data_IF_007935808905
#
_entry.id   IF_007935808905
#
_cell.length_a   1.000
_cell.length_b   1.000
_cell.length_c   1.000
_cell.angle_alpha   90.00
_cell.angle_beta   90.00
_cell.angle_gamma   90.00
#
_symmetry.space_group_name_H-M   'P 1'
#
loop_
_entity.id
_entity.type
_entity.pdbx_description
1 polymer ?
#
# COMPACT_ATOMS: atom_id res chain seq x y z
N UNK A 1 -59.28 -31.24 1.88
CA UNK A 1 -59.53 -32.63 2.66
C UNK A 1 -58.47 -33.70 2.52
N UNK A 2 -57.79 -34.24 3.60
CA UNK A 2 -57.07 -35.25 3.81
C UNK A 2 -55.81 -35.45 2.71
N UNK A 3 -54.52 -35.94 3.33
CA UNK A 3 -54.15 -36.22 4.73
C UNK A 3 -52.72 -36.64 4.78
N UNK A 4 -52.06 -36.10 5.92
CA UNK A 4 -50.58 -36.07 5.98
C UNK A 4 -50.13 -37.73 5.97
N UNK A 5 -48.94 -38.50 5.40
CA UNK A 5 -47.94 -39.54 6.15
C UNK A 5 -46.49 -38.42 6.33
N UNK A 6 -46.17 -39.08 7.37
CA UNK A 6 -44.84 -38.85 7.91
C UNK A 6 -44.07 -40.03 7.88
N UNK A 7 -42.55 -40.07 7.66
CA UNK A 7 -41.67 -41.34 7.81
C UNK A 7 -40.84 -40.66 7.91
N UNK A 8 -39.88 -40.93 9.18
CA UNK A 8 -38.67 -40.95 10.00
C UNK A 8 -37.97 -42.36 9.71
N UNK A 9 -36.55 -42.18 9.45
CA UNK A 9 -35.69 -43.32 9.29
C UNK A 9 -34.53 -43.61 9.94
N UNK A 10 -34.10 -43.81 11.11
CA UNK A 10 -32.67 -43.68 11.70
C UNK A 10 -31.83 -44.43 10.51
N UNK A 11 -30.39 -44.20 10.82
CA UNK A 11 -29.64 -45.14 10.20
C UNK A 11 -28.16 -45.17 11.35
N UNK A 12 -28.72 -46.44 11.64
CA UNK A 12 -27.79 -47.02 12.64
C UNK A 12 -26.34 -47.32 11.83
N UNK A 13 -25.14 -47.15 12.77
CA UNK A 13 -23.82 -47.78 11.66
C UNK A 13 -23.70 -49.32 12.74
N UNK A 14 -22.70 -49.97 11.85
CA UNK A 14 -21.56 -50.36 12.90
C UNK A 14 -20.53 -50.20 11.91
N UNK A 15 -19.13 -50.66 13.03
CA UNK A 15 -17.56 -50.79 12.83
C UNK A 15 -17.57 -52.06 12.68
N UNK A 16 -16.28 -52.57 12.08
CA UNK A 16 -15.51 -53.13 12.19
C UNK A 16 -14.34 -53.88 10.65
N UNK A 17 -13.24 -53.83 11.54
CA UNK A 17 -12.38 -53.61 10.35
C UNK A 17 -11.44 -55.07 9.89
N UNK A 18 -11.02 -55.30 9.10
CA UNK A 18 -9.72 -55.99 8.58
C UNK A 18 -9.23 -56.21 7.49
N UNK A 19 -8.21 -56.07 6.44
CA UNK A 19 -8.21 -56.46 5.43
C UNK A 19 -7.08 -55.99 4.41
N UNK A 20 -6.26 -56.11 4.47
CA UNK A 20 -4.83 -55.48 4.32
C UNK A 20 -4.70 -55.99 2.61
N UNK A 21 -3.99 -54.76 1.37
CA UNK A 21 -3.94 -55.10 0.25
C UNK A 21 -2.94 -54.23 -0.53
N UNK A 22 -1.82 -54.60 -0.66
CA UNK A 22 -0.90 -53.73 -0.75
C UNK A 22 -0.01 -53.96 -2.60
N UNK A 23 0.06 -52.82 -3.41
CA UNK A 23 0.68 -53.26 -4.86
C UNK A 23 -0.11 -53.18 -6.16
N UNK A 24 0.22 -53.10 -7.04
CA UNK A 24 1.02 -52.62 -7.83
C UNK A 24 0.55 -50.67 -8.11
N UNK A 25 2.15 -50.21 -9.01
CA UNK A 25 2.25 -49.45 -9.46
C UNK A 25 1.94 -48.76 -10.52
N UNK A 26 1.08 -47.27 -10.70
CA UNK A 26 0.80 -46.44 -12.14
C UNK A 26 1.94 -45.12 -11.95
N UNK A 27 3.29 -45.84 -12.92
CA UNK A 27 3.98 -44.64 -13.34
C UNK A 27 3.50 -43.26 -13.86
N UNK A 28 3.45 -42.43 -13.78
CA UNK A 28 2.95 -41.45 -15.26
C UNK A 28 2.69 -40.09 -14.18
N UNK A 29 2.90 -39.27 -13.36
CA UNK A 29 2.96 -38.00 -13.55
C UNK A 29 3.55 -37.16 -13.48
N UNK A 30 5.11 -37.27 -13.47
CA UNK A 30 6.17 -36.46 -13.05
C UNK A 30 6.74 -35.44 -14.31
N UNK A 31 6.14 -35.32 -15.88
CA UNK A 31 6.67 -34.38 -16.78
C UNK A 31 6.00 -33.27 -16.76
N UNK A 32 5.02 -32.90 -16.70
CA UNK A 32 4.33 -32.32 -16.64
C UNK A 32 4.54 -30.96 -15.76
N UNK A 33 5.08 -31.15 -13.85
CA UNK A 33 5.84 -30.07 -13.37
C UNK A 33 6.61 -29.37 -13.84
N UNK A 34 7.39 -30.14 -14.47
CA UNK A 34 9.11 -29.36 -15.00
C UNK A 34 8.93 -28.36 -15.93
N UNK A 35 8.55 -27.74 -16.78
CA UNK A 35 8.24 -26.62 -17.11
C UNK A 35 7.85 -25.40 -17.02
N UNK A 36 7.05 -24.92 -15.77
CA UNK A 36 6.95 -23.48 -14.93
C UNK A 36 8.23 -23.09 -13.97
N UNK A 37 9.18 -24.08 -13.63
CA UNK A 37 10.16 -24.64 -12.87
C UNK A 37 11.15 -23.61 -13.67
N UNK A 38 11.59 -23.51 -14.97
CA UNK A 38 12.70 -23.60 -15.42
C UNK A 38 13.20 -22.05 -15.94
N UNK A 39 11.73 -20.93 -16.38
CA UNK A 39 12.29 -19.59 -16.48
C UNK A 39 12.20 -18.74 -15.43
N UNK A 40 11.52 -19.35 -14.07
CA UNK A 40 10.92 -18.71 -13.03
C UNK A 40 11.97 -17.94 -12.51
N UNK A 41 13.63 -17.99 -12.51
CA UNK A 41 14.41 -17.72 -11.88
C UNK A 41 14.10 -15.87 -13.02
N UNK A 42 14.38 -16.52 -14.59
CA UNK A 42 14.50 -15.16 -15.21
C UNK A 42 13.33 -14.51 -15.04
N UNK A 43 11.97 -15.16 -14.54
CA UNK A 43 10.63 -14.14 -14.37
C UNK A 43 11.09 -13.39 -12.83
N UNK A 44 11.61 -13.97 -11.98
CA UNK A 44 11.71 -13.25 -11.19
C UNK A 44 12.69 -12.03 -10.72
N UNK A 45 14.09 -12.36 -11.53
CA UNK A 45 14.72 -11.32 -11.69
C UNK A 45 14.43 -10.07 -12.45
N UNK A 46 13.22 -9.86 -13.47
CA UNK A 46 12.32 -9.21 -14.23
C UNK A 46 10.99 -8.31 -13.56
N UNK A 47 10.71 -9.44 -12.23
CA UNK A 47 9.83 -9.11 -11.45
C UNK A 47 10.21 -7.89 -10.87
N UNK A 48 11.41 -8.43 -10.41
CA UNK A 48 12.85 -7.41 -9.13
C UNK A 48 12.97 -6.32 -9.58
N UNK A 49 13.62 -6.34 -11.13
CA UNK A 49 13.83 -5.24 -11.69
C UNK A 49 12.97 -4.14 -12.19
N UNK A 50 11.63 -4.48 -12.22
CA UNK A 50 10.30 -3.77 -12.55
C UNK A 50 10.23 -2.93 -11.30
N UNK A 51 10.51 -3.32 -10.19
CA UNK A 51 9.87 -2.76 -8.90
C UNK A 51 11.16 -2.14 -8.53
N UNK A 52 12.46 -2.48 -8.72
CA UNK A 52 13.44 -1.59 -8.85
C UNK A 52 13.18 0.17 -9.45
N UNK A 53 13.08 -0.56 -10.62
CA UNK A 53 12.53 0.91 -12.18
C UNK A 53 11.30 1.28 -11.47
N UNK A 54 10.15 1.20 -10.82
CA UNK A 54 9.27 1.74 -10.38
C UNK A 54 9.02 2.50 -9.24
N UNK A 55 10.55 2.07 -7.84
CA UNK A 55 10.52 2.75 -7.26
C UNK A 55 11.78 4.30 -7.29
N UNK A 56 11.74 3.88 -8.70
CA UNK A 56 13.48 4.98 -9.41
C UNK A 56 12.58 5.63 -9.73
N UNK A 57 11.25 5.36 -10.79
CA UNK A 57 10.22 6.14 -11.22
C UNK A 57 9.94 7.24 -10.40
N UNK A 58 9.27 6.73 -9.04
CA UNK A 58 8.41 7.33 -8.08
C UNK A 58 9.42 8.43 -7.13
N UNK A 59 10.49 7.85 -6.80
CA UNK A 59 11.60 9.29 -6.72
C UNK A 59 12.10 9.99 -7.43
N UNK A 60 12.05 9.71 -9.28
CA UNK A 60 12.46 10.70 -9.86
C UNK A 60 11.12 11.85 -10.05
N UNK A 61 10.38 11.38 -9.96
CA UNK A 61 8.44 12.23 -9.75
C UNK A 61 8.84 13.12 -8.59
N UNK A 62 8.91 12.61 -7.58
CA UNK A 62 9.09 13.43 -6.27
C UNK A 62 10.20 14.51 -6.09
N UNK A 63 10.96 13.98 -7.68
CA UNK A 63 12.24 14.84 -7.11
C UNK A 63 12.01 16.22 -7.99
N UNK A 64 11.39 15.72 -9.16
CA UNK A 64 10.54 16.48 -10.04
C UNK A 64 9.88 17.58 -9.08
N UNK A 65 8.78 17.04 -8.77
CA UNK A 65 7.86 17.90 -7.99
C UNK A 65 9.09 19.04 -7.32
N UNK A 66 9.96 18.27 -6.27
CA UNK A 66 10.60 19.28 -5.58
C UNK A 66 10.95 20.60 -6.42
N UNK A 67 12.19 20.01 -7.92
CA UNK A 67 12.48 20.95 -8.67
C UNK A 67 11.78 22.14 -9.09
N UNK A 68 10.15 21.74 -9.63
CA UNK A 68 9.42 22.74 -9.44
C UNK A 68 8.91 23.89 -8.70
N UNK A 69 8.72 23.36 -7.55
CA UNK A 69 8.59 23.73 -6.09
C UNK A 69 9.96 25.26 -5.86
N UNK A 70 11.07 24.36 -6.23
CA UNK A 70 12.16 26.04 -6.14
C UNK A 70 12.18 26.60 -7.33
N UNK A 71 12.01 25.87 -8.45
CA UNK A 71 11.31 26.91 -9.90
C UNK A 71 10.83 28.11 -9.20
N UNK A 72 9.49 27.62 -9.00
CA UNK A 72 8.36 28.49 -8.24
C UNK A 72 9.01 29.80 -7.34
N UNK A 73 9.83 29.33 -6.50
CA UNK A 73 10.11 30.38 -5.18
C UNK A 73 11.19 31.12 -5.90
N UNK A 74 12.36 30.73 -7.15
CA UNK A 74 12.83 31.38 -7.03
C UNK A 74 12.01 32.67 -8.54
N UNK A 75 11.30 32.13 -8.90
CA UNK A 75 10.56 33.12 -10.06
C UNK A 75 9.75 34.47 -9.09
N UNK A 76 9.15 33.73 -7.72
CA UNK A 76 8.74 34.98 -6.94
C UNK A 76 9.70 35.47 -6.00
N UNK A 77 10.64 34.95 -6.23
CA UNK A 77 11.84 36.02 -5.47
C UNK A 77 12.69 36.79 -6.68
N UNK A 78 12.88 36.53 -7.85
CA UNK A 78 12.75 37.77 -8.88
C UNK A 78 12.01 38.69 -9.03
N UNK A 79 10.74 38.26 -8.68
CA UNK A 79 9.53 39.61 -9.28
C UNK A 79 9.51 40.12 -7.61
N UNK A 80 9.56 39.50 -6.66
CA UNK A 80 9.48 40.29 -5.31
C UNK A 80 11.16 41.58 -5.38
N UNK A 81 12.17 41.28 -6.25
CA UNK A 81 13.25 41.73 -6.41
C UNK A 81 13.20 42.98 -7.28
N UNK A 82 12.33 42.50 -8.35
CA UNK A 82 12.03 43.38 -9.30
C UNK A 82 11.15 44.79 -8.79
N UNK A 83 9.97 44.32 -8.17
CA UNK A 83 9.24 44.98 -7.21
C UNK A 83 10.14 46.35 -6.54
N UNK A 84 10.72 45.52 -5.50
CA UNK A 84 11.26 46.42 -4.80
C UNK A 84 12.13 47.47 -4.93
N UNK A 85 12.88 47.10 -5.84
CA UNK A 85 13.95 47.64 -7.18
C UNK A 85 13.13 49.21 -7.36
N UNK A 86 11.92 48.74 -7.93
CA UNK A 86 11.09 49.92 -9.13
C UNK A 86 10.27 50.35 -7.79
N UNK A 87 9.82 50.47 -6.76
CA UNK A 87 9.15 50.79 -5.74
C UNK A 87 10.71 51.85 -5.15
N UNK A 88 11.45 51.32 -4.95
CA UNK A 88 12.95 52.53 -4.62
C UNK A 88 12.97 53.61 -5.36
N UNK A 89 13.23 52.80 -6.18
CA UNK A 89 13.62 53.82 -7.60
C UNK A 89 12.27 54.80 -8.02
N UNK A 90 11.10 54.45 -7.84
CA UNK A 90 10.26 55.10 -7.84
C UNK A 90 9.99 56.66 -6.60
N UNK A 91 10.02 55.95 -5.65
CA UNK A 91 10.05 56.24 -3.92
C UNK A 91 11.10 57.67 -4.34
N UNK A 92 12.34 56.95 -4.83
CA UNK A 92 13.78 57.81 -4.68
C UNK A 92 13.72 59.36 -5.90
N UNK A 93 12.81 58.80 -6.58
CA UNK A 93 12.59 59.70 -7.85
C UNK A 93 11.08 61.00 -7.45
N UNK A 94 10.43 60.21 -6.60
CA UNK A 94 9.62 61.29 -5.63
C UNK A 94 10.07 61.83 -4.20
N UNK A 95 10.71 61.26 -3.71
CA UNK A 95 11.65 62.13 -2.45
C UNK A 95 13.19 62.37 -2.61
N UNK A 96 13.73 62.84 -3.80
CA UNK A 96 14.50 63.69 -4.49
C UNK A 96 14.52 64.91 -4.15
N UNK A 97 13.53 65.36 -3.21
CA UNK A 97 13.54 66.50 -2.10
C UNK A 97 13.96 66.11 -0.96
N UNK A 98 15.17 65.88 -0.92
CA UNK A 98 15.07 66.00 1.02
C UNK A 98 16.07 65.02 1.58
N UNK A 99 16.67 63.83 1.34
CA UNK A 99 17.31 63.16 2.09
C UNK A 99 18.65 62.98 1.74
N UNK A 100 19.82 62.88 2.82
CA UNK A 100 20.76 62.28 2.59
C UNK A 100 21.53 61.56 2.14
N UNK A 101 22.20 61.48 0.51
CA UNK A 101 22.01 60.44 -0.70
C UNK A 101 22.90 59.19 0.21
N UNK A 102 23.59 59.47 1.10
CA UNK A 102 24.83 58.63 1.70
C UNK A 102 24.41 57.25 2.30
N UNK A 103 23.26 57.85 4.00
CA UNK A 103 22.43 56.84 4.24
C UNK A 103 21.51 56.12 3.83
N UNK A 104 20.86 56.72 2.38
CA UNK A 104 20.02 56.21 1.55
C UNK A 104 20.64 55.11 0.88
N UNK A 105 21.84 55.05 -0.17
CA UNK A 105 22.57 54.31 -0.82
C UNK A 105 22.85 53.01 0.38
N UNK A 106 23.04 52.86 0.91
CA UNK A 106 23.93 52.07 2.49
C UNK A 106 22.93 51.22 2.47
N UNK A 107 21.62 51.74 3.18
CA UNK A 107 20.60 51.09 3.28
C UNK A 107 20.07 49.78 1.82
N UNK A 108 20.18 50.24 1.14
CA UNK A 108 19.59 49.91 -0.51
C UNK A 108 20.40 49.10 -0.90
N UNK A 109 21.78 49.20 -0.97
CA UNK A 109 23.06 48.11 -0.72
C UNK A 109 22.83 47.18 -0.07
N UNK A 110 22.79 47.14 1.04
CA UNK A 110 23.15 46.17 2.40
C UNK A 110 21.34 45.09 1.89
N UNK A 111 20.33 45.60 1.29
CA UNK A 111 19.17 45.08 1.40
C UNK A 111 19.29 44.08 -0.02
N UNK A 112 19.74 44.73 -1.00
CA UNK A 112 20.48 43.94 -2.33
C UNK A 112 20.66 43.06 -1.73
N UNK A 113 22.29 43.31 -1.28
CA UNK A 113 23.35 42.22 -0.93
C UNK A 113 22.54 40.84 -0.06
N UNK A 114 21.93 41.42 1.05
CA UNK A 114 21.07 40.23 1.38
C UNK A 114 19.44 39.46 0.73
N UNK A 115 18.82 40.36 -0.37
CA UNK A 115 18.25 39.40 -0.92
C UNK A 115 19.25 38.95 -2.04
N UNK A 116 19.95 39.15 -2.62
CA UNK A 116 21.28 38.77 -3.75
C UNK A 116 21.88 37.16 -3.00
N UNK A 117 21.98 37.51 -1.39
CA UNK A 117 22.61 35.97 -1.17
C UNK A 117 21.66 34.90 -0.82
N UNK A 118 20.71 35.34 -0.56
CA UNK A 118 19.07 34.33 -0.37
C UNK A 118 18.97 33.62 -1.68
N UNK A 119 19.03 34.43 -3.21
CA UNK A 119 18.93 34.14 -4.44
C UNK A 119 20.05 33.02 -5.03
N UNK A 120 21.49 33.44 -4.62
CA UNK A 120 22.53 32.70 -5.08
C UNK A 120 22.29 30.92 -3.90
N UNK A 121 22.09 31.02 -3.03
CA UNK A 121 21.84 30.01 -2.21
C UNK A 121 20.14 28.91 -2.62
N UNK A 122 19.37 29.45 -3.50
CA UNK A 122 18.54 29.21 -4.07
C UNK A 122 18.77 28.59 -5.47
N UNK A 123 19.23 29.07 -5.82
CA UNK A 123 20.56 28.58 -7.10
C UNK A 123 21.34 27.66 -7.08
N UNK A 124 21.98 27.66 -6.14
CA UNK A 124 22.90 26.32 -5.49
C UNK A 124 22.11 25.69 -5.25
N UNK A 125 21.33 25.42 -4.51
CA UNK A 125 20.07 23.70 -4.28
C UNK A 125 19.27 23.81 -5.43
N UNK A 126 18.84 24.84 -6.56
CA UNK A 126 18.84 23.82 -7.64
C UNK A 126 19.16 23.42 -8.21
N UNK A 127 20.33 23.74 -8.63
CA UNK A 127 21.56 22.87 -9.09
C UNK A 127 22.13 21.72 -8.80
N UNK A 128 21.83 21.48 -7.28
CA UNK A 128 22.26 20.14 -7.08
C UNK A 128 20.84 19.23 -6.81
N UNK A 129 19.77 19.48 -6.72
CA UNK A 129 18.91 19.12 -7.19
C UNK A 129 18.42 18.49 -8.47
N UNK A 130 18.91 19.44 -9.46
CA UNK A 130 18.99 19.02 -10.73
C UNK A 130 20.31 17.65 -11.34
N UNK A 131 21.53 18.19 -10.63
CA UNK A 131 22.06 16.89 -10.31
C UNK A 131 21.61 15.68 -10.02
N UNK A 132 21.02 15.51 -8.97
CA UNK A 132 20.30 14.69 -8.38
C UNK A 132 19.24 13.81 -9.38
N UNK A 133 18.62 14.73 -10.08
CA UNK A 133 17.33 14.47 -11.01
C UNK A 133 18.30 13.56 -12.24
N UNK A 134 19.23 14.41 -12.76
CA UNK A 134 20.18 13.31 -13.68
C UNK A 134 20.60 12.53 -13.07
N UNK A 135 21.29 11.74 -11.90
CA UNK A 135 21.68 10.42 -11.49
C UNK A 135 20.97 9.79 -11.78
N UNK A 136 19.24 10.23 -11.62
CA UNK A 136 18.16 9.14 -11.15
C UNK A 136 17.69 8.75 -12.66
N UNK A 137 17.99 9.27 -13.21
CA UNK A 137 17.73 9.22 -15.09
C UNK A 137 18.43 8.53 -15.38
N UNK A 138 19.60 8.90 -14.79
CA UNK A 138 21.12 7.44 -15.63
C UNK A 138 20.58 6.30 -14.88
N UNK A 139 20.19 6.18 -13.68
CA UNK A 139 19.81 4.69 -12.72
C UNK A 139 18.70 4.16 -13.97
N UNK A 140 17.59 5.13 -13.97
CA UNK A 140 16.51 4.70 -14.67
C UNK A 140 16.50 3.90 -15.68
N UNK A 141 17.23 4.83 -16.97
CA UNK A 141 17.83 4.60 -17.87
C UNK A 141 18.58 2.77 -17.93
N UNK A 142 19.46 2.51 -17.48
CA UNK A 142 19.90 1.40 -16.89
C UNK A 142 19.01 -0.16 -16.21
N UNK A 143 18.21 1.01 -15.33
CA UNK A 143 17.13 -0.51 -14.86
C UNK A 143 16.29 -0.87 -15.83
N UNK A 144 15.99 0.14 -16.82
CA UNK A 144 14.88 -0.23 -18.16
C UNK A 144 15.81 -1.09 -19.32
N UNK A 145 17.21 -0.64 -19.20
CA UNK A 145 17.68 -1.54 -20.07
C UNK A 145 17.68 -3.03 -19.76
N UNK A 146 18.23 -3.03 -18.54
CA UNK A 146 18.31 -4.66 -18.03
C UNK A 146 17.21 -5.54 -17.74
N UNK A 147 15.99 -4.49 -17.51
CA UNK A 147 14.62 -4.96 -17.66
C UNK A 147 14.02 -5.58 -19.21
N UNK A 148 14.32 -4.70 -20.11
CA UNK A 148 14.49 -4.80 -21.66
C UNK A 148 15.26 -6.59 -21.73
N UNK A 149 16.56 -6.49 -21.60
CA UNK A 149 17.25 -7.87 -21.35
C UNK A 149 16.67 -8.67 -20.97
N UNK A 150 16.32 -8.78 -19.47
CA UNK A 150 15.42 -10.12 -19.08
C UNK A 150 14.08 -10.11 -19.66
N UNK A 151 13.49 -9.20 -20.34
CA UNK A 151 12.04 -9.35 -21.09
C UNK A 151 12.41 -10.49 -22.38
N UNK A 152 13.60 -9.83 -22.98
CA UNK A 152 14.15 -10.97 -24.24
C UNK A 152 14.41 -12.32 -23.77
N UNK A 153 15.04 -12.20 -22.61
CA UNK A 153 15.33 -13.69 -22.41
C UNK A 153 14.77 -14.37 -21.57
N UNK A 154 13.92 -13.90 -21.05
CA UNK A 154 12.36 -14.43 -20.64
C UNK A 154 11.50 -14.98 -21.82
N UNK A 155 11.25 -14.32 -23.27
CA UNK A 155 10.46 -14.89 -23.95
C UNK A 155 11.21 -15.74 -24.67
N UNK A 156 12.49 -15.65 -24.55
CA UNK A 156 13.39 -16.45 -25.60
C UNK A 156 13.41 -17.75 -24.53
N UNK A 157 13.33 -18.12 -23.25
CA UNK A 157 13.31 -19.04 -22.83
C UNK A 157 11.74 -19.56 -22.71
N UNK A 158 10.53 -18.99 -22.38
CA UNK A 158 9.32 -19.27 -22.96
C UNK A 158 9.33 -20.21 -24.30
N UNK A 159 9.88 -19.58 -25.19
CA UNK A 159 10.14 -19.71 -26.76
C UNK A 159 10.98 -21.12 -26.73
N UNK A 160 12.26 -21.51 -25.92
CA UNK A 160 12.51 -22.52 -25.78
C UNK A 160 11.91 -23.75 -25.08
N UNK A 161 10.49 -23.51 -24.98
CA UNK A 161 9.55 -24.54 -24.11
C UNK A 161 9.01 -25.53 -25.44
N UNK A 162 8.67 -24.57 -26.52
CA UNK A 162 8.36 -25.11 -27.50
C UNK A 162 9.23 -26.44 -28.83
N UNK A 163 10.81 -26.23 -27.55
CA UNK A 163 11.39 -27.43 -28.44
C UNK A 163 12.18 -28.46 -27.13
N UNK A 164 12.39 -29.56 -27.64
CA UNK A 164 12.78 -30.58 -26.94
C UNK A 164 14.53 -30.36 -26.25
N UNK A 165 14.19 -31.11 -24.81
CA UNK A 165 15.81 -31.24 -24.20
C UNK A 165 16.63 -30.79 -23.62
N UNK A 166 17.58 -30.92 -23.03
CA UNK A 166 18.83 -31.41 -22.21
C UNK A 166 18.97 -31.16 -20.67
N UNK A 167 19.81 -31.72 -20.07
CA UNK A 167 20.09 -32.22 -18.98
C UNK A 167 20.82 -31.18 -18.63
N UNK A 168 21.19 -31.15 -17.06
CA UNK A 168 22.22 -31.34 -15.74
C UNK A 168 22.05 -30.98 -14.46
N UNK A 169 22.29 -31.32 -13.74
CA UNK A 169 22.94 -31.28 -12.13
C UNK A 169 23.07 -30.27 -10.96
N UNK A 170 22.90 -29.96 -10.26
CA UNK A 170 23.64 -29.28 -9.28
C UNK A 170 22.94 -28.56 -8.43
N UNK A 171 22.55 -29.27 -6.79
CA UNK A 171 22.03 -28.78 -6.07
C UNK A 171 22.66 -27.21 -5.51
N UNK A 172 22.08 -26.57 -5.36
CA UNK A 172 22.41 -25.53 -4.24
C UNK A 172 21.58 -25.11 -3.35
N UNK A 173 21.31 -25.38 -2.18
CA UNK A 173 20.09 -24.84 -1.12
C UNK A 173 20.39 -23.19 -1.00
N UNK A 174 19.54 -22.63 -1.71
CA UNK A 174 19.44 -21.26 -1.55
C UNK A 174 18.27 -21.29 -0.67
N UNK A 175 18.43 -20.26 0.42
CA UNK A 175 17.24 -19.51 0.85
C UNK A 175 16.64 -18.53 0.27
N UNK A 176 15.41 -18.70 -0.19
CA UNK A 176 14.85 -17.78 -1.19
C UNK A 176 13.88 -16.30 -0.25
N UNK A 177 14.62 -15.15 -0.23
CA UNK A 177 13.83 -14.28 -0.33
C UNK A 177 12.47 -14.24 -0.64
N UNK A 178 11.15 -13.47 -0.07
CA UNK A 178 9.99 -13.57 -0.51
C UNK A 178 9.83 -12.32 -1.76
N UNK A 179 8.75 -12.83 -2.89
CA UNK A 179 8.34 -12.00 -3.92
C UNK A 179 7.44 -10.96 -3.75
N UNK A 180 7.66 -9.70 -4.37
CA UNK A 180 6.64 -8.75 -4.14
C UNK A 180 5.58 -8.82 -4.82
N UNK A 181 4.28 -9.23 -4.63
CA UNK A 181 3.23 -9.00 -5.65
C UNK A 181 2.54 -7.39 -5.35
N UNK A 182 1.43 -7.32 -6.37
CA UNK A 182 1.22 -6.43 -6.48
C UNK A 182 0.09 -6.21 -4.89
N UNK A 183 -0.02 -5.02 -4.02
CA UNK A 183 -0.50 -4.98 -2.86
C UNK A 183 -2.01 -4.72 -3.00
N UNK A 184 -2.90 -5.83 -2.47
CA UNK A 184 -4.35 -5.51 -2.67
C UNK A 184 -4.98 -5.19 -1.47
N UNK A 185 -5.94 -3.94 -1.31
CA UNK A 185 -5.92 -3.27 -0.80
C UNK A 185 -7.60 -3.83 -0.77
N UNK A 186 -8.37 -4.37 0.96
CA UNK A 186 -9.73 -4.86 1.14
C UNK A 186 -10.11 -4.15 1.91
N UNK A 187 -11.38 -3.51 1.61
CA UNK A 187 -11.75 -1.97 2.54
C UNK A 187 -13.50 -2.86 3.14
N UNK A 188 -13.49 -2.72 4.09
CA UNK A 188 -14.44 -2.66 4.96
C UNK A 188 -15.54 -1.93 5.67
N UNK A 189 -16.98 -2.26 5.35
CA UNK A 189 -17.74 -1.05 6.21
C UNK A 189 -17.95 -1.13 7.53
N UNK A 190 -17.23 -2.35 8.01
CA UNK A 190 -17.68 -2.64 9.46
C UNK A 190 -18.56 -3.65 10.23
N UNK A 191 -18.74 -3.98 11.30
CA UNK A 191 -19.64 -5.25 11.96
C UNK A 191 -19.06 -6.81 11.69
N UNK A 192 -17.47 -6.67 11.23
CA UNK A 192 -16.86 -8.32 11.07
C UNK A 192 -17.76 -9.23 11.89
N UNK A 193 -18.04 -9.05 13.02
CA UNK A 193 -18.43 -10.22 14.41
C UNK A 193 -20.14 -10.71 13.93
N UNK A 194 -20.76 -9.84 13.05
CA UNK A 194 -21.89 -9.87 12.34
C UNK A 194 -21.80 -11.22 11.82
N UNK A 195 -22.62 -12.17 11.73
CA UNK A 195 -23.40 -13.26 11.08
C UNK A 195 -23.68 -12.60 9.39
N UNK A 196 -23.21 -12.28 8.72
CA UNK A 196 -23.76 -11.92 7.09
C UNK A 196 -23.19 -12.47 6.20
N UNK A 197 -23.52 -13.24 5.33
CA UNK A 197 -23.09 -13.48 3.70
C UNK A 197 -21.90 -13.18 3.58
N UNK A 198 -21.90 -11.10 2.99
CA UNK A 198 -20.82 -10.27 3.25
C UNK A 198 -19.67 -10.38 3.97
N UNK A 199 -19.94 -10.45 4.94
CA UNK A 199 -18.55 -10.96 6.02
C UNK A 199 -17.95 -12.12 5.25
N UNK A 200 -18.88 -13.05 5.37
CA UNK A 200 -18.08 -14.43 4.90
C UNK A 200 -16.74 -14.31 3.27
N UNK A 201 -18.01 -13.35 2.28
CA UNK A 201 -17.21 -12.76 1.30
C UNK A 201 -15.44 -12.36 1.49
N UNK A 202 -15.85 -11.37 2.81
CA UNK A 202 -14.99 -10.49 2.93
C UNK A 202 -13.67 -11.29 3.44
N UNK A 203 -13.48 -12.35 4.57
CA UNK A 203 -12.90 -13.57 4.84
C UNK A 203 -11.85 -14.23 3.45
N UNK A 204 -13.13 -14.67 3.04
CA UNK A 204 -12.75 -15.54 1.43
C UNK A 204 -11.77 -14.32 0.94
N UNK A 205 -11.79 -13.12 0.41
CA UNK A 205 -10.90 -12.10 -0.18
C UNK A 205 -9.54 -12.32 0.19
N UNK A 206 -9.53 -12.14 1.59
CA UNK A 206 -8.04 -12.15 2.77
C UNK A 206 -7.17 -13.92 2.71
N UNK A 207 -8.32 -14.52 2.72
CA UNK A 207 -7.49 -15.73 2.64
C UNK A 207 -7.26 -16.64 0.89
N UNK A 208 -8.21 -16.03 0.16
CA UNK A 208 -8.03 -17.09 -1.64
C UNK A 208 -7.07 -16.46 -1.94
N UNK A 209 -6.15 -15.32 -1.39
CA UNK A 209 -4.60 -14.64 -2.62
C UNK A 209 -2.97 -14.89 -1.97
N UNK A 210 -3.35 -15.44 -0.20
CA UNK A 210 -2.07 -15.98 0.23
C UNK A 210 -1.55 -17.19 -0.58
N UNK A 211 -0.43 -17.59 -0.27
CA UNK A 211 0.29 -19.15 -0.60
C UNK A 211 -0.38 -20.18 0.42
N UNK A 212 -0.55 -21.41 0.05
CA UNK A 212 -0.87 -22.27 1.34
C UNK A 212 -0.48 -22.43 2.38
N UNK A 213 -0.25 -22.54 3.63
CA UNK A 213 -0.02 -22.70 5.32
C UNK A 213 0.44 -21.35 5.08
N UNK A 214 -0.17 -19.98 4.20
CA UNK A 214 0.14 -18.37 4.51
C UNK A 214 0.01 -17.67 5.65
N UNK A 215 0.13 -16.92 6.30
CA UNK A 215 0.27 -16.21 7.19
C UNK A 215 -0.30 -14.91 6.94
N UNK A 216 -1.66 -14.52 8.26
CA UNK A 216 -2.07 -13.96 8.28
C UNK A 216 -1.75 -12.86 9.76
N UNK A 217 -1.64 -11.66 9.64
CA UNK A 217 -1.54 -11.12 10.88
C UNK A 217 -2.44 -9.98 11.39
N UNK A 218 -2.71 -10.27 12.38
CA UNK A 218 -4.22 -9.65 13.10
C UNK A 218 -3.40 -8.61 13.54
N UNK A 219 -4.19 -7.02 13.34
CA UNK A 219 -3.86 -5.99 14.07
C UNK A 219 -4.77 -5.53 14.48
N UNK A 220 -5.39 -5.59 15.77
CA UNK A 220 -6.13 -5.06 17.01
C UNK A 220 -5.47 -3.28 17.82
N UNK A 221 -4.65 -2.80 17.01
CA UNK A 221 -4.43 -1.62 17.53
C UNK A 221 -5.18 -0.45 17.88
N UNK A 222 -6.62 -0.63 17.37
CA UNK A 222 -7.75 0.18 17.56
C UNK A 222 -8.51 -0.20 18.79
N UNK A 223 -8.07 -1.17 19.60
CA UNK A 223 -9.01 -2.16 20.49
C UNK A 223 -8.31 -1.70 22.20
N UNK A 224 -8.70 -1.59 23.37
CA UNK A 224 -7.90 -1.92 24.35
C UNK A 224 -6.66 -3.17 24.58
N UNK A 225 -6.15 -3.73 25.06
CA UNK A 225 -5.25 -4.58 24.56
C UNK A 225 -5.55 -5.82 25.03
N UNK A 226 -6.57 -5.79 26.58
CA UNK A 226 -7.12 -6.87 27.16
C UNK A 226 -8.46 -7.59 26.30
N UNK A 227 -8.66 -6.87 25.33
CA UNK A 227 -9.49 -7.56 24.30
C UNK A 227 -9.25 -8.45 23.55
N UNK A 228 -7.85 -7.91 22.99
CA UNK A 228 -6.61 -8.52 21.99
C UNK A 228 -6.92 -10.33 21.42
N UNK A 229 -6.69 -10.65 22.54
CA UNK A 229 -6.89 -12.34 22.83
C UNK A 229 -8.74 -12.97 22.15
N UNK A 230 -9.52 -11.99 22.59
CA UNK A 230 -11.19 -12.30 22.36
C UNK A 230 -11.48 -12.01 20.98
N UNK A 231 -10.71 -10.96 20.53
CA UNK A 231 -11.02 -10.46 19.08
C UNK A 231 -10.31 -11.52 17.80
N UNK A 232 -8.97 -11.72 18.79
CA UNK A 232 -8.08 -13.04 17.75
C UNK A 232 -8.79 -13.95 17.42
N UNK A 233 -9.26 -14.37 18.82
CA UNK A 233 -10.12 -16.06 18.72
C UNK A 233 -11.37 -15.76 18.01
N UNK A 234 -12.20 -15.00 17.82
CA UNK A 234 -13.18 -14.60 17.18
C UNK A 234 -12.86 -14.73 15.35
N UNK A 235 -11.90 -13.43 15.17
CA UNK A 235 -11.85 -13.86 14.05
C UNK A 235 -10.62 -14.76 13.47
N UNK A 236 -9.88 -15.40 14.21
CA UNK A 236 -9.47 -16.94 13.74
C UNK A 236 -10.52 -17.60 13.29
N UNK A 237 -11.56 -18.07 13.87
CA UNK A 237 -12.69 -18.81 13.42
C UNK A 237 -13.15 -18.55 12.03
N UNK A 238 -13.33 -17.30 11.99
CA UNK A 238 -13.58 -16.26 10.35
C UNK A 238 -12.74 -16.51 9.63
N UNK A 239 -11.59 -16.54 9.31
CA UNK A 239 -10.35 -16.78 8.69
C UNK A 239 -10.11 -18.36 8.33
N UNK A 240 -10.19 -19.43 9.42
CA UNK A 240 -10.46 -21.27 9.56
C UNK A 240 -11.78 -21.17 8.61
N UNK A 241 -12.44 -20.98 8.87
CA UNK A 241 -14.31 -20.95 8.03
C UNK A 241 -13.80 -20.48 6.45
N UNK A 242 -13.39 -19.33 6.35
CA UNK A 242 -13.23 -18.70 5.11
C UNK A 242 -11.86 -19.28 3.90
N UNK A 243 -10.91 -20.26 4.59
CA UNK A 243 -9.93 -20.92 4.05
C UNK A 243 -10.21 -22.62 3.75
N UNK A 244 -11.44 -23.03 4.57
CA UNK A 244 -11.71 -24.24 4.21
C UNK A 244 -10.74 -25.34 4.02
N UNK A 245 -10.29 -26.15 3.73
CA UNK A 245 -9.15 -27.21 3.51
C UNK A 245 -7.89 -26.49 3.06
N UNK A 246 -7.69 -24.71 2.99
CA UNK A 246 -6.56 -24.85 2.93
C UNK A 246 -5.81 -23.69 4.40
N UNK A 247 -4.59 -24.54 4.28
CA UNK A 247 -3.94 -24.13 5.44
C UNK A 247 -3.52 -22.48 6.29
N UNK A 248 -3.51 -21.98 6.78
CA UNK A 248 -2.99 -20.62 7.60
C UNK A 248 -2.43 -20.80 8.16
N UNK A 249 -1.92 -19.21 9.03
CA UNK A 249 -1.10 -19.15 10.06
C UNK A 249 -1.54 -17.71 10.24
N UNK A 250 -2.60 -17.16 11.03
CA UNK A 250 -3.44 -16.66 11.28
C UNK A 250 -2.21 -15.92 12.82
N UNK A 251 -1.92 -14.71 13.27
CA UNK A 251 -1.00 -14.59 14.11
C UNK A 251 -1.62 -13.26 14.48
N UNK A 252 -1.65 -12.76 16.17
CA UNK A 252 -2.15 -11.69 16.58
C UNK A 252 -0.53 -10.86 16.94
N UNK A 253 -1.09 -9.74 16.16
CA UNK A 253 -0.01 -8.36 16.51
C UNK A 253 0.49 -8.12 17.57
N UNK A 254 1.87 -7.81 18.05
CA UNK A 254 2.27 -7.04 18.97
C UNK A 254 3.07 -5.99 18.64
N UNK A 255 2.71 -4.60 19.64
CA UNK A 255 3.29 -3.59 19.17
C UNK A 255 4.74 -3.53 19.19
N UNK A 256 5.31 -4.11 19.93
CA UNK A 256 6.79 -4.65 19.87
C UNK A 256 7.54 -4.87 19.03
N UNK A 257 7.06 -6.25 18.30
CA UNK A 257 7.23 -7.02 17.26
C UNK A 257 6.99 -6.37 15.76
N UNK A 258 6.13 -5.55 16.20
CA UNK A 258 4.94 -5.35 14.58
C UNK A 258 5.50 -5.26 13.93
N UNK A 259 6.76 -4.49 13.67
CA UNK A 259 7.35 -4.29 11.75
C UNK A 259 8.21 -5.18 11.35
N UNK A 260 8.63 -6.45 12.41
CA UNK A 260 9.04 -7.59 12.03
C UNK A 260 8.04 -8.86 11.54
N UNK A 261 6.34 -8.48 12.40
CA UNK A 261 5.59 -9.54 11.99
C UNK A 261 4.93 -9.17 10.91
N UNK A 262 4.84 -7.59 10.74
CA UNK A 262 4.26 -7.29 9.47
C UNK A 262 5.24 -7.26 7.87
N UNK A 263 7.09 -7.38 8.04
CA UNK A 263 7.29 -7.95 7.06
C UNK A 263 7.48 -9.34 6.40
N UNK A 264 7.22 -10.23 7.43
CA UNK A 264 6.87 -11.47 7.30
C UNK A 264 5.84 -12.28 7.00
N UNK A 265 4.34 -11.50 7.12
CA UNK A 265 3.25 -11.53 7.00
C UNK A 265 2.97 -11.57 5.32
N UNK A 266 1.68 -12.43 4.73
CA UNK A 266 1.23 -12.66 3.64
C UNK A 266 0.06 -11.68 3.29
N UNK A 267 -0.30 -11.72 4.34
CA UNK A 267 -1.64 -10.53 4.72
C UNK A 267 -1.46 -9.79 5.81
N UNK A 268 -2.41 -8.87 5.76
CA UNK A 268 -2.25 -8.03 7.23
C UNK A 268 -4.01 -7.62 7.40
N UNK A 269 -4.63 -7.95 8.00
CA UNK A 269 -5.85 -7.29 8.68
C UNK A 269 -5.66 -6.64 9.93
N UNK A 270 -6.43 -5.28 9.80
CA UNK A 270 -6.26 -4.19 10.39
C UNK A 270 -8.29 -3.78 11.15
N UNK A 271 -7.95 -4.49 12.10
CA UNK A 271 -9.58 -4.67 12.94
C UNK A 271 -10.14 -3.24 13.02
N UNK A 272 -11.38 -3.07 13.31
CA UNK A 272 -12.00 -1.81 13.55
C UNK A 272 -12.73 -1.65 15.12
N UNK A 273 -12.50 -0.20 15.40
CA UNK A 273 -11.96 0.61 16.96
C UNK A 273 -12.10 1.66 17.12
N UNK A 274 -11.09 2.29 18.07
CA UNK A 274 -11.01 3.79 18.08
C UNK A 274 -9.74 3.95 16.79
N UNK A 275 -10.67 4.73 16.18
CA UNK A 275 -10.08 5.24 14.71
C UNK A 275 -8.47 6.23 15.31
N UNK A 276 -8.49 7.21 16.11
CA UNK A 276 -7.38 7.71 16.68
C UNK A 276 -6.18 7.51 17.38
N UNK A 277 -6.84 6.14 18.41
CA UNK A 277 -6.14 5.18 19.17
C UNK A 277 -4.91 4.51 17.86
N UNK A 278 -5.63 3.72 16.75
CA UNK A 278 -4.95 3.53 16.05
C UNK A 278 -3.92 4.18 15.22
N UNK A 279 -4.57 5.22 14.54
CA UNK A 279 -3.94 6.95 13.99
C UNK A 279 -2.45 6.72 14.85
N UNK A 280 -2.96 7.13 16.18
CA UNK A 280 -1.61 7.48 16.73
C UNK A 280 -0.48 6.38 17.00
N UNK A 281 -0.80 4.85 16.98
CA UNK A 281 0.01 3.84 17.23
C UNK A 281 0.56 3.53 16.06
N UNK A 282 -0.19 2.96 14.84
CA UNK A 282 0.37 3.26 13.39
C UNK A 282 1.36 4.63 13.04
N UNK A 283 1.28 5.78 13.25
CA UNK A 283 2.34 7.12 13.31
C UNK A 283 3.59 6.54 14.10
N UNK A 284 3.79 5.65 15.52
CA UNK A 284 5.33 5.23 15.62
C UNK A 284 6.02 4.30 14.65
N UNK A 285 5.37 3.59 13.64
CA UNK A 285 6.05 3.17 13.00
C UNK A 285 6.53 3.87 11.21
N UNK A 286 7.16 4.71 11.04
CA UNK A 286 7.23 5.33 9.91
C UNK A 286 7.54 4.73 8.50
N UNK A 287 7.88 3.61 8.68
CA UNK A 287 8.11 2.24 7.72
C UNK A 287 6.77 1.55 7.38
N UNK A 288 5.63 1.90 7.92
CA UNK A 288 4.38 0.66 7.69
C UNK A 288 3.79 0.80 6.88
N UNK A 289 4.08 1.99 5.82
CA UNK A 289 3.13 2.45 4.15
C UNK A 289 4.25 1.03 3.99
N UNK A 290 5.68 1.27 3.89
CA UNK A 290 6.36 0.47 3.19
C UNK A 290 6.37 -1.18 2.64
N UNK A 291 6.09 -1.37 4.38
CA UNK A 291 5.88 -2.54 4.70
C UNK A 291 4.64 -3.39 3.99
N UNK A 292 4.01 -2.61 3.60
CA UNK A 292 2.69 -3.16 2.91
C UNK A 292 2.80 -3.64 1.88
N UNK A 293 3.78 -3.47 1.20
CA UNK A 293 3.72 -4.04 -0.32
C UNK A 293 4.17 -4.81 -0.49
N UNK A 294 3.84 -5.79 -1.67
CA UNK A 294 3.97 -7.14 -1.50
C UNK A 294 2.23 -8.04 -1.26
N UNK A 295 1.64 -7.18 -0.18
CA UNK A 295 0.47 -7.92 0.55
C UNK A 295 -0.88 -7.74 0.25
N UNK A 296 -1.68 -8.80 0.92
CA UNK A 296 -3.30 -8.67 1.02
C UNK A 296 -3.21 -7.78 2.72
N UNK A 297 -3.86 -6.62 2.46
CA UNK A 297 -4.23 -5.41 3.42
C UNK A 297 -5.40 -5.46 3.60
N UNK A 298 -6.16 -6.04 4.33
CA UNK A 298 -7.51 -5.57 5.06
C UNK A 298 -7.89 -4.89 6.21
N UNK A 299 -8.87 -3.61 5.76
CA UNK A 299 -8.81 -2.93 6.75
C UNK A 299 -10.80 -2.97 7.11
N UNK A 300 -11.02 -2.77 8.60
CA UNK A 300 -12.67 -2.56 8.71
C UNK A 300 -12.94 -1.78 9.52
N UNK A 301 -13.89 -0.54 8.92
CA UNK A 301 -13.94 0.51 10.17
C UNK A 301 -12.55 1.60 10.28
N UNK A 302 -12.58 1.55 11.28
CA UNK A 302 -11.52 2.24 11.67
C UNK A 302 -10.27 1.94 10.71
N UNK A 303 -9.59 0.38 10.50
CA UNK A 303 -8.56 -0.12 9.98
C UNK A 303 -8.77 0.43 8.24
N UNK A 304 -9.67 0.25 7.85
CA UNK A 304 -10.82 0.91 6.03
C UNK A 304 -9.95 2.55 6.61
N UNK A 305 -10.31 3.67 7.59
CA UNK A 305 -10.21 4.82 7.60
C UNK A 305 -8.62 5.60 8.06
N UNK A 306 -7.69 4.08 8.27
CA UNK A 306 -6.72 4.83 8.29
C UNK A 306 -5.64 4.05 7.45
N UNK A 307 -6.15 3.41 6.34
CA UNK A 307 -5.81 3.28 4.94
C UNK A 307 -5.84 4.22 4.33
N UNK A 308 -7.24 5.16 4.29
CA UNK A 308 -7.58 6.38 3.11
C UNK A 308 -6.50 8.49 3.23
N UNK A 309 -7.04 8.55 2.78
CA UNK A 309 -6.39 9.88 2.77
C UNK A 309 -7.45 10.63 3.78
N UNK A 310 -8.39 10.58 3.32
CA UNK A 310 -9.79 10.98 4.40
C UNK A 310 -10.88 9.98 4.81
N UNK A 311 -11.38 10.42 5.45
CA UNK A 311 -12.18 9.50 6.20
C UNK A 311 -13.40 10.27 6.73
N UNK A 312 -15.11 9.70 6.80
CA UNK A 312 -15.72 10.27 7.51
C UNK A 312 -16.02 9.18 8.68
N UNK A 313 -16.04 9.78 9.87
CA UNK A 313 -16.72 9.30 11.11
C UNK A 313 -17.79 9.65 11.70
N UNK A 314 -18.61 8.78 11.37
CA UNK A 314 -19.97 8.67 12.19
C UNK A 314 -19.96 8.98 13.68
N UNK A 315 -19.00 8.65 14.32
CA UNK A 315 -18.91 8.63 15.93
C UNK A 315 -18.36 9.60 16.68
N UNK A 316 -17.74 10.29 15.08
CA UNK A 316 -16.82 12.03 15.96
C UNK A 316 -17.39 12.85 14.95
N UNK A 317 -18.97 12.67 13.74
CA UNK A 317 -19.42 13.77 13.21
C UNK A 317 -18.70 14.63 12.79
N UNK A 318 -17.28 13.58 11.45
CA UNK A 318 -16.95 14.75 10.69
C UNK A 318 -15.96 14.19 9.61
N UNK A 319 -15.08 14.66 8.91
CA UNK A 319 -14.23 14.74 8.14
C UNK A 319 -13.13 14.68 8.41
N UNK A 320 -12.25 13.07 8.77
CA UNK A 320 -10.66 13.21 9.21
C UNK A 320 -9.54 12.93 7.82
N UNK A 321 -8.68 12.66 8.84
CA UNK A 321 -7.12 12.29 7.48
C UNK A 321 -6.83 11.04 8.16
N UNK A 322 -6.95 10.08 7.45
CA UNK A 322 -6.07 8.61 7.50
C UNK A 322 -4.38 8.60 7.15
N UNK A 323 -4.18 7.65 7.07
CA UNK A 323 -1.90 7.70 6.81
C UNK A 323 -2.11 8.08 5.10
N UNK A 324 -3.43 8.39 4.32
CA UNK A 324 -2.75 8.16 3.05
C UNK A 324 -2.30 7.45 2.11
N UNK A 325 -2.29 5.94 2.76
CA UNK A 325 -1.69 5.30 1.58
C UNK A 325 -2.30 4.48 0.52
N UNK A 326 -3.79 5.01 0.36
CA UNK A 326 -4.65 5.03 -0.61
C UNK A 326 -5.33 6.54 -0.39
N UNK A 327 -5.18 6.95 -2.13
CA UNK A 327 -5.65 7.94 -2.24
C UNK A 327 -6.93 8.35 -2.39
N UNK A 328 -7.83 8.15 -1.29
CA UNK A 328 -9.47 8.10 -1.25
C UNK A 328 -10.05 8.71 -0.25
N UNK A 329 -11.30 9.02 -0.63
CA UNK A 329 -12.17 9.33 0.26
C UNK A 329 -13.01 8.24 0.40
N UNK A 330 -13.37 7.59 2.16
CA UNK A 330 -14.44 6.93 2.41
C UNK A 330 -15.03 7.09 3.47
N UNK A 331 -15.96 6.73 3.62
CA UNK A 331 -17.31 6.47 4.63
C UNK A 331 -17.09 4.66 4.71
N UNK A 332 -17.37 4.33 6.29
CA UNK A 332 -17.89 3.00 6.44
C UNK A 332 -18.79 3.47 7.54
N UNK A 333 -20.14 2.35 7.93
CA UNK A 333 -21.10 2.31 9.04
C UNK A 333 -21.96 3.21 8.00
N UNK A 334 -22.47 3.65 6.74
CA UNK A 334 -22.70 4.46 6.01
C UNK A 334 -24.51 3.91 6.12
N UNK A 335 -25.49 5.03 6.35
CA UNK A 335 -26.50 5.20 6.34
C UNK A 335 -27.57 5.43 5.95
N UNK A 336 -26.90 6.30 4.85
CA UNK A 336 -27.51 6.60 3.56
C UNK A 336 -27.59 8.54 3.60
N UNK A 337 -27.34 8.84 4.47
CA UNK A 337 -26.90 10.57 4.95
C UNK A 337 -26.10 10.83 3.86
N UNK A 338 -26.76 12.01 3.41
CA UNK A 338 -26.30 12.58 2.13
C UNK A 338 -25.62 13.68 2.15
N UNK A 339 -25.41 14.27 3.72
CA UNK A 339 -24.67 15.09 4.38
C UNK A 339 -22.92 14.34 4.62
N UNK A 340 -22.88 13.45 4.46
CA UNK A 340 -21.80 12.60 4.59
C UNK A 340 -20.88 12.83 3.46
N UNK A 341 -21.56 13.01 2.39
CA UNK A 341 -20.91 12.52 0.75
C UNK A 341 -20.31 13.83 0.60
N UNK A 342 -21.53 15.20 0.81
CA UNK A 342 -21.09 16.23 0.75
C UNK A 342 -19.66 16.99 1.45
N UNK A 343 -19.38 16.61 2.72
CA UNK A 343 -18.67 16.76 3.64
C UNK A 343 -17.26 15.93 2.71
N UNK A 344 -17.24 14.86 2.31
CA UNK A 344 -16.11 14.03 1.75
C UNK A 344 -15.76 15.25 0.47
N UNK A 345 -16.79 15.18 -0.27
CA UNK A 345 -16.69 16.24 -1.72
C UNK A 345 -15.73 17.35 -1.11
N UNK A 346 -16.77 18.17 -0.45
CA UNK A 346 -15.97 19.54 0.09
C UNK A 346 -14.80 19.52 0.28
N UNK A 347 -14.21 18.00 1.19
CA UNK A 347 -12.99 17.97 1.36
C UNK A 347 -11.69 17.76 0.07
N UNK A 348 -12.37 16.58 -0.28
CA UNK A 348 -11.44 16.78 -1.76
C UNK A 348 -12.17 15.84 -2.76
N UNK A 349 -12.65 16.91 -3.69
CA UNK A 349 -13.51 16.44 -4.29
C UNK A 349 -13.10 15.52 -5.81
N UNK A 350 -11.67 15.88 -6.10
CA UNK A 350 -10.89 15.15 -7.03
C UNK A 350 -10.71 13.13 -6.45
N UNK A 351 -10.69 13.27 -5.09
CA UNK A 351 -10.13 11.71 -4.63
C UNK A 351 -11.97 11.10 -4.93
N UNK A 352 -11.53 9.81 -5.17
CA UNK A 352 -12.52 8.72 -5.46
C UNK A 352 -13.39 8.39 -4.23
N UNK A 353 -14.82 8.27 -3.81
CA UNK A 353 -15.63 8.08 -2.58
C UNK A 353 -15.82 6.79 -2.55
N UNK A 354 -15.47 6.21 -1.38
CA UNK A 354 -15.85 5.03 -1.11
C UNK A 354 -17.07 4.94 0.06
N UNK A 355 -18.04 4.33 -0.52
CA UNK A 355 -19.30 4.43 0.74
C UNK A 355 -19.30 2.96 0.41
N UNK A 356 -19.53 2.61 2.15
CA UNK A 356 -19.33 0.78 2.78
C UNK A 356 -20.40 0.93 3.46
N UNK A 357 -21.98 0.30 3.98
CA UNK A 357 -22.35 -0.50 4.70
C UNK A 357 -21.59 -0.89 5.31
N UNK A 358 -22.12 -1.19 6.49
CA UNK A 358 -21.78 -2.65 7.32
C UNK A 358 -21.96 -3.98 6.47
N UNK A 359 -21.57 -4.56 6.72
CA UNK A 359 -20.51 -5.77 6.27
C UNK A 359 -19.90 -5.81 4.72
N UNK A 360 -20.40 -4.81 4.01
CA UNK A 360 -19.64 -4.67 2.58
C UNK A 360 -18.56 -4.32 2.41
N UNK A 361 -17.82 -4.78 1.73
CA UNK A 361 -16.28 -4.62 1.15
C UNK A 361 -16.17 -4.20 0.00
N UNK A 362 -14.88 -3.60 -0.44
CA UNK A 362 -14.60 -3.05 -1.70
C UNK A 362 -12.80 -3.50 -1.91
N UNK A 363 -12.88 -3.72 -3.31
CA UNK A 363 -11.28 -3.92 -3.37
C UNK A 363 -10.43 -3.48 -4.22
N UNK A 364 -9.57 -2.59 -3.84
CA UNK A 364 -8.50 -1.54 -4.43
C UNK A 364 -7.23 -2.23 -4.82
N UNK A 365 -6.54 -2.27 -5.98
CA UNK A 365 -5.46 -2.76 -6.47
C UNK A 365 -4.67 -1.78 -6.55
N UNK A 366 -3.24 -1.68 -5.50
CA UNK A 366 -2.73 -0.20 -5.85
C UNK A 366 -1.09 -0.93 -6.79
#
# INVERSE_FOLDING_TARGET
MALYVFVAAAIALPVAAYGAFRMTRGSGNNAKKNAGDRCWGIKNRLDQKRGELFAAESKLSLQQLALDALKKKIEQKQDELKSRINDTVKKKIKDAVGLDERTALGRAVNLAESVKATYDDLVEKFEQAKKIKQALEAQRTKLNGETRSLESAYAECVAGLSGLAVTRTGGLEITVPSIGRKTMYILHGGATGKPDPLNDEFFKKIVQNIPDAGSILAVYFARKEDEYQNFFAQDKKLFEKAAGRKKIQPALASQKDFMKQLKAADAVYIRGGETPRLLTTLKHYPKFQGALQGKIVAGSSAGAYVLSTNYYSNEQGGVFQGLGILPINITCHFNGDQKVLDQLKKKSSQLKTVVLKDCESTVISA
#
